data_IF_090724890918
#
_entry.id   IF_090724890918
#
_cell.length_a   1.000
_cell.length_b   1.000
_cell.length_c   1.000
_cell.angle_alpha   90.00
_cell.angle_beta   90.00
_cell.angle_gamma   90.00
#
_symmetry.space_group_name_H-M   'P 1'
#
loop_
_entity.id
_entity.type
_entity.pdbx_description
1 polymer ?
#
# COMPACT_ATOMS: atom_id res chain seq x y z
N UNK A 1 6.47 8.21 -16.78
CA UNK A 1 6.40 7.34 -15.04
C UNK A 1 7.21 6.53 -14.73
N UNK A 2 7.35 5.44 -15.45
CA UNK A 2 8.95 3.64 -15.16
C UNK A 2 9.86 4.59 -14.83
N UNK A 3 10.54 5.36 -15.89
CA UNK A 3 11.90 6.27 -14.91
C UNK A 3 11.98 7.29 -14.00
N UNK A 4 10.62 7.90 -13.66
CA UNK A 4 10.52 8.43 -12.46
C UNK A 4 10.63 7.54 -11.01
N UNK A 5 9.81 6.24 -11.37
CA UNK A 5 10.09 5.62 -9.98
C UNK A 5 11.60 4.77 -10.17
N UNK A 6 11.87 4.23 -11.23
CA UNK A 6 13.45 4.16 -11.41
C UNK A 6 14.44 5.11 -10.66
N UNK A 7 14.34 6.12 -11.12
CA UNK A 7 15.15 7.25 -10.47
C UNK A 7 14.88 7.53 -8.85
N UNK A 8 13.77 7.22 -8.32
CA UNK A 8 13.16 6.88 -6.63
C UNK A 8 13.95 5.74 -6.47
N UNK A 9 13.86 4.59 -6.76
CA UNK A 9 14.14 3.18 -6.84
C UNK A 9 15.82 3.72 -6.05
N UNK A 10 16.72 4.04 -6.82
CA UNK A 10 18.05 4.36 -7.22
C UNK A 10 18.11 4.78 -5.82
N UNK A 11 17.14 5.95 -5.74
CA UNK A 11 17.81 7.15 -4.55
C UNK A 11 17.56 6.67 -2.90
N UNK A 12 16.65 5.73 -3.15
CA UNK A 12 16.07 5.28 -1.67
C UNK A 12 16.84 3.64 -1.13
N UNK A 13 17.66 2.70 -2.41
CA UNK A 13 17.54 1.55 -1.98
C UNK A 13 18.53 1.32 -0.58
N UNK A 14 19.36 2.18 -0.19
CA UNK A 14 20.49 2.63 0.52
C UNK A 14 19.97 3.04 1.88
N UNK A 15 18.69 3.90 1.88
CA UNK A 15 17.96 4.75 2.44
C UNK A 15 17.36 4.37 3.91
N UNK A 16 17.16 2.86 4.13
CA UNK A 16 16.42 1.80 4.96
C UNK A 16 16.81 2.74 6.77
N UNK A 17 17.85 2.70 6.89
CA UNK A 17 18.31 3.30 8.90
C UNK A 17 17.94 4.63 8.56
N UNK A 18 18.65 5.70 7.37
CA UNK A 18 17.91 6.99 7.25
C UNK A 18 16.18 7.31 7.63
N UNK A 19 15.59 6.43 6.77
CA UNK A 19 14.35 6.41 6.81
C UNK A 19 13.22 6.58 8.18
N UNK A 20 13.91 5.36 8.96
CA UNK A 20 13.72 4.69 10.45
C UNK A 20 14.25 5.92 11.01
N UNK A 21 14.97 6.56 11.26
CA UNK A 21 15.52 7.61 12.00
C UNK A 21 15.10 9.07 11.89
N UNK A 22 14.47 8.99 10.19
CA UNK A 22 13.58 10.29 10.16
C UNK A 22 12.06 10.19 10.24
N UNK A 23 10.75 8.81 10.65
CA UNK A 23 10.22 8.63 11.02
C UNK A 23 10.22 8.92 12.34
N UNK A 24 11.14 7.98 13.16
CA UNK A 24 11.06 8.14 14.80
C UNK A 24 11.20 9.71 15.48
N UNK A 25 11.82 10.56 14.78
CA UNK A 25 12.72 11.62 14.84
C UNK A 25 10.92 12.47 14.70
N UNK A 26 9.63 12.61 13.43
CA UNK A 26 8.65 13.38 13.08
C UNK A 26 7.95 12.75 13.59
N UNK A 27 7.41 11.50 13.81
CA UNK A 27 6.11 10.83 14.75
C UNK A 27 5.72 11.84 15.83
N UNK A 28 4.70 11.60 15.92
CA UNK A 28 4.20 11.92 17.37
C UNK A 28 3.27 10.89 18.52
N UNK A 29 2.55 10.32 17.33
CA UNK A 29 1.55 9.11 17.72
C UNK A 29 1.34 7.97 16.85
N UNK A 30 1.28 6.64 17.68
CA UNK A 30 1.18 5.38 16.90
C UNK A 30 -0.53 4.82 16.74
N UNK A 31 -1.23 4.69 16.04
CA UNK A 31 -2.24 3.48 15.50
C UNK A 31 -2.07 2.39 15.41
N UNK A 32 -2.79 1.29 15.83
CA UNK A 32 -2.56 -0.34 15.06
C UNK A 32 -3.54 -0.48 14.82
N UNK A 33 -3.03 -1.31 13.56
CA UNK A 33 -4.40 -2.03 12.81
C UNK A 33 -3.96 -3.74 13.19
N UNK A 34 -4.72 -4.29 12.20
CA UNK A 34 -4.49 -5.70 12.35
C UNK A 34 -5.68 -6.26 11.27
N UNK A 35 -4.82 -7.22 10.53
CA UNK A 35 -4.84 -7.86 8.92
C UNK A 35 -4.03 -8.48 8.15
N UNK A 36 -4.65 -9.61 7.32
CA UNK A 36 -3.92 -10.21 6.40
C UNK A 36 -3.03 -9.44 5.98
N UNK A 37 -4.29 -8.47 4.96
CA UNK A 37 -4.20 -6.75 4.50
C UNK A 37 -4.01 -5.82 5.13
N UNK A 38 -3.43 -4.61 5.01
CA UNK A 38 -3.23 -3.69 5.44
C UNK A 38 -4.43 -2.69 5.80
N UNK A 39 -4.28 -2.50 7.06
CA UNK A 39 -5.21 -0.92 7.39
C UNK A 39 -5.30 -0.23 6.56
N UNK A 40 -3.98 0.57 5.64
CA UNK A 40 -4.11 1.77 5.80
C UNK A 40 -3.21 1.70 4.23
N UNK A 41 -4.40 1.72 3.27
CA UNK A 41 -3.38 2.14 1.91
C UNK A 41 -3.81 3.96 1.08
N UNK A 42 -2.85 4.34 0.49
CA UNK A 42 -3.37 5.37 0.07
C UNK A 42 -3.96 5.31 -1.25
N UNK A 43 -3.48 4.70 -1.92
CA UNK A 43 -4.26 3.74 -3.02
C UNK A 43 -5.50 3.03 -2.84
N UNK A 44 -6.51 3.48 -3.52
CA UNK A 44 -8.15 2.92 -2.87
C UNK A 44 -7.70 1.36 -3.40
N UNK A 45 -8.70 0.23 -2.81
CA UNK A 45 -9.11 -0.53 -3.51
C UNK A 45 -8.20 -1.68 -3.20
N UNK A 46 -6.92 -1.42 -3.05
CA UNK A 46 -6.08 -2.09 -3.37
C UNK A 46 -6.40 -3.89 -2.84
N UNK A 47 -7.02 -3.99 -1.55
CA UNK A 47 -7.12 -5.01 -0.84
C UNK A 47 -7.91 -5.91 -1.64
N UNK A 48 -9.43 -5.12 -2.02
CA UNK A 48 -10.56 -5.32 -2.70
C UNK A 48 -10.12 -6.23 -4.30
N UNK A 49 -9.24 -5.39 -4.77
CA UNK A 49 -8.82 -5.45 -6.16
C UNK A 49 -7.89 -7.29 -6.04
N UNK A 50 -8.17 -7.76 -4.66
CA UNK A 50 -7.08 -9.15 -4.96
C UNK A 50 -8.21 -9.88 -4.22
N UNK A 51 -9.11 -9.17 -4.09
CA UNK A 51 -10.71 -10.65 -3.69
C UNK A 51 -10.21 -10.26 -1.93
N UNK A 52 -9.83 -9.55 -1.79
CA UNK A 52 -9.62 -9.61 0.26
C UNK A 52 -10.19 -8.10 0.83
N UNK A 53 -10.79 -8.30 2.45
CA UNK A 53 -10.90 -7.24 3.11
C UNK A 53 -9.59 -6.67 3.18
N UNK A 54 -9.56 -5.13 3.40
CA UNK A 54 -8.81 -4.40 4.21
C UNK A 54 -8.63 -4.75 5.69
N UNK A 55 -7.22 -4.09 6.41
CA UNK A 55 -7.14 -4.49 7.68
C UNK A 55 -8.18 -3.40 8.68
N UNK A 56 -8.29 -3.43 9.78
CA UNK A 56 -8.69 -2.81 10.31
C UNK A 56 -8.05 -1.98 11.57
N UNK A 57 -8.12 -0.41 11.73
CA UNK A 57 -7.88 -0.32 12.89
C UNK A 57 -8.18 -0.57 14.34
N UNK A 58 -7.27 -0.45 15.42
CA UNK A 58 -7.58 -0.89 16.63
C UNK A 58 -8.26 0.12 17.17
N UNK A 59 -9.28 -0.15 18.15
CA UNK A 59 -9.52 1.15 18.88
C UNK A 59 -8.88 1.42 20.09
N UNK A 60 -7.84 0.04 20.40
CA UNK A 60 -6.58 0.67 21.67
C UNK A 60 -5.52 0.15 21.03
N UNK A 61 -4.10 0.45 21.84
CA UNK A 61 -3.23 0.04 21.74
C UNK A 61 -3.17 -1.55 22.27
N UNK A 62 -2.04 -2.48 21.62
CA UNK A 62 -1.64 -3.85 21.49
C UNK A 62 -0.19 -3.78 21.65
N UNK A 63 0.46 -5.10 21.62
CA UNK A 63 1.48 -5.83 21.61
C UNK A 63 1.87 -6.30 19.80
N UNK A 64 3.29 -6.63 19.63
CA UNK A 64 3.23 -7.15 18.48
C UNK A 64 3.10 -8.68 18.26
N UNK A 65 1.71 -8.89 17.58
CA UNK A 65 1.45 -10.05 17.22
C UNK A 65 1.79 -10.51 15.67
N UNK A 66 1.18 -11.88 15.36
CA UNK A 66 0.94 -12.10 13.72
C UNK A 66 0.20 -11.30 12.99
N UNK A 67 0.25 -10.64 11.84
CA UNK A 67 -0.36 -9.92 11.49
C UNK A 67 -0.82 -8.38 11.62
N UNK A 68 -0.46 -8.50 12.78
CA UNK A 68 -0.49 -7.05 13.39
C UNK A 68 0.56 -5.68 13.08
N UNK A 69 -0.14 -4.47 12.98
CA UNK A 69 0.62 -3.22 12.02
C UNK A 69 0.41 -2.32 12.85
N UNK A 70 1.43 -1.77 13.30
CA UNK A 70 2.03 -0.43 14.10
C UNK A 70 1.91 0.73 12.91
N UNK A 71 1.32 1.91 12.84
CA UNK A 71 1.60 2.59 12.00
C UNK A 71 1.94 3.95 13.08
N UNK A 72 2.52 4.90 11.74
CA UNK A 72 3.25 6.11 13.00
C UNK A 72 2.64 7.34 12.18
N UNK A 73 2.01 7.89 13.00
CA UNK A 73 1.38 9.52 12.88
C UNK A 73 2.42 10.84 12.99
N UNK A 74 2.50 11.35 11.91
CA UNK A 74 3.15 13.02 12.12
C UNK A 74 2.32 14.15 12.84
N UNK A 75 2.91 14.93 13.25
CA UNK A 75 1.40 16.15 13.68
C UNK A 75 0.20 16.36 13.16
N UNK A 76 0.63 16.39 11.89
CA UNK A 76 -0.64 16.37 11.10
C UNK A 76 -1.64 15.19 10.82
N UNK A 77 -1.28 14.40 11.97
CA UNK A 77 -1.89 12.77 11.46
C UNK A 77 -1.62 11.93 10.35
N UNK A 78 -1.12 12.53 9.51
CA UNK A 78 -0.56 11.57 8.06
C UNK A 78 0.49 10.20 9.13
N UNK A 79 -0.31 9.39 8.37
CA UNK A 79 0.53 8.22 8.65
C UNK A 79 2.11 8.21 7.63
N UNK A 80 3.18 8.34 8.35
CA UNK A 80 4.68 8.49 7.87
C UNK A 80 5.81 7.02 7.54
N UNK A 81 4.92 5.88 8.58
CA UNK A 81 5.12 5.13 8.13
C UNK A 81 4.53 3.15 8.99
N UNK A 82 4.77 2.42 8.61
CA UNK A 82 4.04 1.25 9.60
C UNK A 82 5.26 0.37 9.68
N UNK A 83 5.14 -0.44 10.44
CA UNK A 83 5.82 -1.70 10.83
C UNK A 83 4.91 -2.61 10.82
N UNK A 84 4.72 -4.01 9.81
CA UNK A 84 3.66 -4.95 9.86
C UNK A 84 4.80 -6.07 10.52
N UNK A 85 4.08 -6.66 11.71
CA UNK A 85 4.44 -7.78 12.27
C UNK A 85 4.24 -9.24 11.68
N UNK A 86 5.01 -10.16 11.12
CA UNK A 86 4.69 -11.07 10.20
C UNK A 86 4.79 -12.73 11.16
N UNK A 87 5.62 -12.77 11.48
CA UNK A 87 6.29 -14.16 12.44
C UNK A 87 7.34 -13.81 13.20
N UNK A 88 6.92 -14.29 14.69
CA UNK A 88 8.03 -14.62 15.52
C UNK A 88 8.57 -15.71 15.24
N UNK A 89 10.24 -15.11 15.84
CA UNK A 89 11.36 -16.35 15.56
C UNK A 89 11.95 -16.87 16.85
N UNK A 90 11.16 -17.64 17.18
CA UNK A 90 11.50 -18.49 18.88
C UNK A 90 13.43 -18.32 19.23
N UNK A 91 13.56 -18.87 18.14
CA UNK A 91 15.56 -18.78 18.80
C UNK A 91 15.90 -17.83 18.84
N UNK A 92 15.39 -16.94 17.98
CA UNK A 92 16.21 -15.60 18.26
C UNK A 92 15.35 -14.24 19.01
N UNK A 93 14.16 -15.18 19.44
CA UNK A 93 13.53 -14.10 20.51
C UNK A 93 12.96 -12.72 19.94
N UNK A 94 12.80 -12.73 18.47
CA UNK A 94 12.75 -11.89 17.48
C UNK A 94 11.14 -11.37 16.60
N UNK A 95 10.86 -10.62 16.17
CA UNK A 95 9.60 -10.47 15.35
C UNK A 95 10.45 -10.48 13.91
N UNK A 96 10.25 -11.07 12.75
CA UNK A 96 9.96 -10.78 11.36
C UNK A 96 9.39 -9.84 10.85
N UNK A 97 9.38 -8.74 10.72
CA UNK A 97 8.68 -7.27 10.06
C UNK A 97 8.76 -7.00 8.90
N UNK A 98 8.03 -6.39 8.25
CA UNK A 98 8.40 -5.55 6.94
C UNK A 98 7.71 -3.85 7.51
N UNK A 99 8.81 -3.16 6.53
CA UNK A 99 8.29 -1.87 6.75
C UNK A 99 7.93 -1.08 5.02
N UNK A 100 6.91 -0.43 5.58
CA UNK A 100 6.57 0.99 4.72
C UNK A 100 6.93 2.32 5.11
N UNK A 101 7.27 3.22 4.07
CA UNK A 101 7.94 4.30 4.31
C UNK A 101 6.65 5.49 3.36
N UNK A 102 5.91 6.91 3.64
CA UNK A 102 5.37 6.89 3.33
C UNK A 102 5.80 8.62 2.97
N UNK A 103 5.86 9.35 2.40
CA UNK A 103 6.72 10.36 1.95
C UNK A 103 5.89 11.42 1.31
N UNK A 104 4.91 12.43 2.12
CA UNK A 104 3.78 13.03 1.89
C UNK A 104 4.63 14.33 1.38
N UNK A 105 4.06 14.27 0.37
CA UNK A 105 3.62 16.03 -0.33
C UNK A 105 2.74 16.64 -1.22
N UNK A 106 2.95 17.85 -1.96
CA UNK A 106 1.15 18.80 -1.61
C UNK A 106 0.18 17.82 -2.29
N UNK A 107 -0.10 17.09 -3.78
CA UNK A 107 -0.89 16.29 -4.52
C UNK A 107 -0.67 14.79 -4.53
N UNK A 108 0.90 14.43 -4.14
CA UNK A 108 1.20 13.07 -4.17
C UNK A 108 1.53 12.32 -2.67
N UNK A 109 1.84 10.90 -2.72
CA UNK A 109 2.43 10.28 -1.31
C UNK A 109 3.31 9.22 -2.41
N UNK A 110 4.52 9.11 -1.88
CA UNK A 110 5.45 8.06 -2.67
C UNK A 110 5.61 7.54 -1.70
N UNK A 111 5.28 6.13 -1.80
CA UNK A 111 5.45 4.85 -0.59
C UNK A 111 6.45 4.20 -1.04
N UNK A 112 7.48 4.02 -0.06
CA UNK A 112 8.46 2.89 -0.09
C UNK A 112 8.68 1.22 0.27
N UNK A 113 8.38 0.57 0.46
CA UNK A 113 8.26 -0.95 0.67
C UNK A 113 9.59 -1.31 0.76
N UNK A 114 9.45 -1.80 1.75
CA UNK A 114 11.28 -2.81 2.21
C UNK A 114 10.36 -4.47 2.60
N UNK A 115 11.78 -5.18 1.79
CA UNK A 115 11.62 -6.22 2.68
C UNK A 115 12.04 -6.91 3.98
N UNK A 116 11.78 -8.27 4.27
CA UNK A 116 11.25 -8.67 5.77
C UNK A 116 12.62 -8.61 6.40
N UNK A 117 12.67 -7.97 7.50
CA UNK A 117 13.56 -7.80 8.60
C UNK A 117 13.75 -8.39 10.13
N UNK A 118 14.47 -8.20 11.14
CA UNK A 118 14.20 -8.51 12.22
C UNK A 118 14.04 -7.65 13.06
N UNK A 119 12.83 -7.32 13.61
CA UNK A 119 12.34 -6.12 14.30
C UNK A 119 14.01 -5.18 14.82
N UNK A 120 13.87 -4.50 14.87
CA UNK A 120 15.19 -3.77 15.28
C UNK A 120 16.35 -3.37 14.44
N UNK A 121 16.43 -4.29 13.43
CA UNK A 121 17.40 -4.18 12.53
C UNK A 121 17.50 -3.09 11.51
N UNK A 122 18.78 -2.04 11.20
CA UNK A 122 18.71 -1.09 10.22
C UNK A 122 18.82 -1.26 8.60
N UNK A 123 18.67 -2.70 8.42
CA UNK A 123 19.11 -2.73 6.91
C UNK A 123 18.37 -3.96 6.77
N UNK A 124 17.81 -3.57 5.49
CA UNK A 124 16.38 -3.98 4.84
C UNK A 124 16.75 -3.55 2.77
N UNK A 125 16.43 -4.17 2.12
CA UNK A 125 16.68 -4.10 0.84
C UNK A 125 14.72 -3.55 0.60
N UNK A 126 15.17 -2.29 -0.75
CA UNK A 126 13.42 -1.90 -0.75
C UNK A 126 13.42 -2.65 -2.22
N UNK A 127 11.88 -2.79 -1.86
CA UNK A 127 11.38 -4.21 -2.64
C UNK A 127 10.49 -3.54 -3.63
N UNK A 128 9.88 -2.52 -3.08
CA UNK A 128 9.27 -1.18 -4.80
C UNK A 128 9.04 0.14 -3.91
N UNK A 129 8.90 0.45 -4.98
CA UNK A 129 8.69 2.02 -4.52
C UNK A 129 7.31 2.48 -5.74
N UNK A 130 6.30 3.20 -4.82
CA UNK A 130 5.24 3.68 -5.38
C UNK A 130 4.41 4.74 -5.16
N UNK A 131 4.10 5.67 -6.55
CA UNK A 131 4.14 6.87 -6.23
C UNK A 131 1.93 6.63 -6.54
N UNK A 132 1.48 7.91 -5.45
CA UNK A 132 -0.05 8.08 -6.01
C UNK A 132 -0.15 9.01 -5.78
N UNK A 133 -1.02 9.54 -6.91
CA UNK A 133 -1.17 11.35 -7.06
C UNK A 133 -2.61 11.33 -7.18
N UNK A 134 -3.09 12.67 -6.37
CA UNK A 134 -4.36 13.29 -6.29
C UNK A 134 -4.31 14.49 -7.02
N UNK A 135 -6.09 14.88 -7.25
CA UNK A 135 -6.46 15.93 -7.53
C UNK A 135 -7.28 16.29 -6.49
N UNK A 136 -7.44 17.43 -6.15
CA UNK A 136 -8.41 17.72 -5.01
C UNK A 136 -9.29 16.46 -3.94
N UNK A 137 -8.24 16.69 -3.82
CA UNK A 137 -8.03 15.17 -2.29
C UNK A 137 -8.41 13.74 -3.00
N UNK A 138 -8.80 13.83 -4.34
CA UNK A 138 -8.89 12.54 -4.73
C UNK A 138 -7.82 11.70 -5.45
N UNK A 139 -7.38 10.27 -5.30
CA UNK A 139 -6.50 9.36 -5.61
C UNK A 139 -7.05 9.13 -7.36
N UNK A 140 -5.99 9.82 -8.21
CA UNK A 140 -6.30 9.50 -9.84
C UNK A 140 -5.10 8.26 -10.34
N UNK A 141 -4.63 8.45 -9.91
CA UNK A 141 -3.40 7.24 -10.12
C UNK A 141 -2.41 6.74 -8.97
N UNK A 142 -2.52 5.42 -9.05
CA UNK A 142 -1.38 4.60 -8.22
C UNK A 142 -0.46 4.30 -9.35
N UNK A 143 0.91 4.11 -9.24
CA UNK A 143 2.01 3.33 -9.65
C UNK A 143 3.00 2.98 -8.97
N UNK A 144 3.47 1.91 -9.79
CA UNK A 144 4.39 0.83 -8.84
C UNK A 144 5.53 0.03 -9.66
N UNK A 145 6.43 0.51 -9.51
CA UNK A 145 7.80 0.01 -9.65
C UNK A 145 8.23 -1.28 -8.68
N UNK A 146 8.44 -2.78 -8.85
CA UNK A 146 9.50 -3.93 -7.87
C UNK A 146 10.74 -3.42 -8.60
N UNK A 147 11.69 -3.53 -7.14
CA UNK A 147 12.60 -4.26 -7.85
C UNK A 147 13.34 -5.06 -8.63
N UNK A 148 11.99 -5.67 -8.72
CA UNK A 148 12.46 -6.93 -10.42
C UNK A 148 12.77 -6.17 -11.83
N UNK A 149 11.96 -4.91 -12.09
CA UNK A 149 11.26 -4.16 -13.05
C UNK A 149 10.07 -4.35 -13.01
N UNK A 150 9.35 -5.40 -12.87
CA UNK A 150 7.72 -5.38 -12.90
C UNK A 150 7.29 -3.92 -12.80
N UNK A 151 6.24 -3.28 -13.29
CA UNK A 151 5.65 -2.04 -13.60
C UNK A 151 4.37 -2.13 -13.44
N UNK A 152 3.70 -1.56 -12.43
CA UNK A 152 2.00 -1.68 -12.52
C UNK A 152 1.57 0.07 -12.79
N UNK A 153 0.43 0.15 -12.96
CA UNK A 153 -0.06 1.82 -13.05
C UNK A 153 -1.55 1.46 -12.67
N UNK A 154 -2.23 1.71 -11.98
CA UNK A 154 -4.16 1.81 -11.14
C UNK A 154 -4.47 3.16 -11.53
N UNK A 155 -5.44 2.84 -12.19
CA UNK A 155 -6.21 4.43 -12.63
C UNK A 155 -7.61 4.92 -12.37
N UNK A 156 -7.90 5.64 -11.58
CA UNK A 156 -9.29 5.07 -11.03
C UNK A 156 -9.80 6.79 -11.69
N UNK A 157 -11.30 5.99 -12.23
CA UNK A 157 -12.40 7.19 -12.68
C UNK A 157 -13.41 7.02 -11.69
N UNK A 158 -14.01 8.63 -11.71
CA UNK A 158 -14.97 8.70 -10.69
C UNK A 158 -15.97 9.38 -11.42
N UNK A 159 -17.21 9.12 -10.60
CA UNK A 159 -18.66 9.83 -11.11
C UNK A 159 -19.31 10.82 -9.63
N UNK A 160 -18.97 12.18 -9.48
CA UNK A 160 -18.89 12.59 -8.67
C UNK A 160 -17.92 12.28 -7.33
N UNK A 161 -18.71 12.12 -6.53
CA UNK A 161 -17.21 11.35 -5.49
C UNK A 161 -16.72 10.20 -5.18
N UNK A 162 -17.50 9.25 -5.82
CA UNK A 162 -17.33 7.69 -5.92
C UNK A 162 -16.38 7.10 -7.19
N UNK A 163 -15.38 6.89 -6.72
CA UNK A 163 -14.93 5.69 -7.87
C UNK A 163 -15.87 5.04 -8.49
N UNK A 164 -15.86 5.18 -9.94
CA UNK A 164 -17.14 4.29 -10.52
C UNK A 164 -16.18 3.10 -11.30
N UNK A 165 -15.18 3.47 -12.00
CA UNK A 165 -14.05 2.28 -12.52
C UNK A 165 -12.54 2.66 -11.97
N UNK A 166 -11.52 1.50 -12.64
CA UNK A 166 -10.63 1.07 -12.29
C UNK A 166 -9.90 0.36 -13.30
N UNK A 167 -9.14 1.31 -13.98
CA UNK A 167 -7.86 0.56 -14.91
C UNK A 167 -6.35 -0.12 -14.15
N UNK A 168 -6.31 -1.35 -14.38
CA UNK A 168 -4.97 -1.31 -14.42
C UNK A 168 -4.19 -1.96 -15.24
N UNK A 169 -2.83 -1.43 -15.63
CA UNK A 169 -1.70 -1.49 -16.75
C UNK A 169 -0.67 -2.55 -16.04
N UNK A 170 -0.27 -3.37 -16.65
CA UNK A 170 0.78 -4.28 -15.77
C UNK A 170 1.75 -4.66 -16.99
N UNK A 171 3.31 -4.34 -16.59
CA UNK A 171 4.36 -4.66 -17.51
C UNK A 171 4.83 -5.94 -16.61
N UNK A 172 5.26 -6.74 -17.20
CA UNK A 172 5.74 -8.10 -16.44
C UNK A 172 6.61 -8.40 -17.70
N UNK A 173 6.14 -9.71 -17.40
CA UNK A 173 7.24 -10.78 -19.28
C UNK A 173 6.22 -10.16 -20.36
N UNK A 174 4.84 -10.17 -20.02
CA UNK A 174 3.80 -9.86 -20.79
C UNK A 174 3.26 -8.34 -20.06
N UNK A 175 2.50 -7.81 -21.70
CA UNK A 175 1.47 -6.69 -21.01
C UNK A 175 -0.03 -7.04 -20.94
N UNK A 176 -0.18 -6.53 -19.91
CA UNK A 176 -1.81 -7.15 -19.30
C UNK A 176 -2.50 -5.65 -19.04
N UNK A 177 -3.90 -5.85 -19.70
CA UNK A 177 -4.89 -4.46 -19.08
C UNK A 177 -5.98 -5.11 -18.39
N UNK A 178 -6.57 -4.97 -17.42
CA UNK A 178 -7.64 -5.26 -16.42
C UNK A 178 -8.21 -4.16 -16.16
N UNK A 179 -9.64 -4.36 -16.55
CA UNK A 179 -10.58 -3.32 -16.32
C UNK A 179 -11.76 -3.56 -15.73
N UNK A 180 -11.86 -2.87 -14.29
CA UNK A 180 -12.99 -2.49 -12.91
C UNK A 180 -14.05 -2.13 -13.44
N UNK A 181 -15.24 -2.31 -12.40
CA UNK A 181 -16.27 -1.92 -12.57
C UNK A 181 -16.60 -1.86 -11.02
N UNK A 182 -17.05 -0.75 -10.45
CA UNK A 182 -17.00 -0.27 -8.99
C UNK A 182 -18.64 0.28 -8.69
N UNK A 183 -19.22 -0.67 -8.09
CA UNK A 183 -20.58 -0.74 -7.63
C UNK A 183 -20.48 -0.13 -5.93
N UNK A 184 -21.58 0.69 -6.05
CA UNK A 184 -21.84 0.99 -4.94
C UNK A 184 -23.22 1.12 -3.79
N UNK A 185 -23.72 -0.23 -3.71
CA UNK A 185 -24.90 -0.41 -3.91
C UNK A 185 -25.90 -0.40 -2.10
N UNK A 186 -25.85 0.86 -1.80
CA UNK A 186 -25.75 1.46 -0.36
C UNK A 186 -24.64 1.17 -0.06
N UNK A 187 -24.46 0.96 1.56
CA UNK A 187 -22.64 0.57 2.54
C UNK A 187 -22.28 -0.59 1.69
N UNK A 188 -22.79 -1.21 0.21
CA UNK A 188 -22.09 -2.47 0.03
C UNK A 188 -21.12 -1.82 -1.14
N UNK A 189 -20.09 -2.53 -1.08
CA UNK A 189 -19.29 -2.31 -1.95
C UNK A 189 -18.95 -3.70 -2.92
N UNK A 190 -19.24 -3.67 -4.12
CA UNK A 190 -19.11 -4.72 -5.20
C UNK A 190 -18.16 -4.03 -6.12
N UNK A 191 -16.85 -4.98 -6.50
CA UNK A 191 -16.14 -4.74 -7.67
C UNK A 191 -16.22 -6.11 -8.32
N UNK A 192 -16.41 -5.71 -9.69
CA UNK A 192 -16.54 -6.43 -10.80
C UNK A 192 -15.21 -6.69 -12.33
N UNK A 193 -14.75 -7.54 -12.00
CA UNK A 193 -13.83 -7.37 -13.39
C UNK A 193 -13.68 -7.39 -15.13
N UNK A 194 -14.17 -6.90 -15.33
CA UNK A 194 -14.75 -6.91 -17.25
C UNK A 194 -13.89 -7.54 -17.77
N UNK A 195 -14.09 -9.42 -18.22
CA UNK A 195 -13.40 -9.85 -19.01
C UNK A 195 -13.31 -9.31 -21.20
N UNK A 196 -12.45 -9.90 -21.39
CA UNK A 196 -12.52 -8.95 -22.84
C UNK A 196 -13.74 -9.13 -23.78
N UNK A 197 -14.37 -10.73 -23.52
CA UNK A 197 -15.83 -10.56 -24.17
C UNK A 197 -17.15 -9.87 -23.43
N UNK A 198 -16.81 -8.74 -22.61
CA UNK A 198 -17.58 -8.05 -21.88
C UNK A 198 -18.56 -8.58 -20.73
N UNK A 199 -18.04 -9.55 -20.56
CA UNK A 199 -19.13 -10.54 -18.73
C UNK A 199 -18.03 -9.94 -17.73
N UNK A 200 -19.24 -10.09 -16.30
CA UNK A 200 -18.38 -9.50 -15.51
C UNK A 200 -17.67 -10.51 -14.34
N UNK A 201 -16.77 -11.05 -14.20
CA UNK A 201 -16.70 -11.52 -12.81
C UNK A 201 -16.60 -10.58 -12.01
N UNK A 202 -17.67 -11.22 -10.85
CA UNK A 202 -17.10 -10.51 -9.44
C UNK A 202 -16.21 -11.03 -8.54
N UNK A 203 -15.02 -9.94 -8.17
CA UNK A 203 -13.68 -10.49 -7.45
C UNK A 203 -13.96 -9.97 -6.30
N UNK A 204 -14.81 -8.84 -5.58
CA UNK A 204 -15.43 -8.59 -4.50
C UNK A 204 -16.56 -8.17 -4.11
N UNK A 205 -16.77 -8.61 -2.75
CA UNK A 205 -16.48 -9.66 -2.09
C UNK A 205 -16.24 -11.15 -2.60
N UNK A 206 -15.12 -11.59 -2.12
CA UNK A 206 -15.02 -13.07 -2.25
C UNK A 206 -16.42 -13.57 -1.59
N UNK A 207 -16.82 -15.08 -2.24
CA UNK A 207 -18.25 -15.61 -2.13
C UNK A 207 -18.01 -17.29 -1.31
#
# INVERSE_FOLDING_TARGET
MKDFLCARLNEYKDKYSELISSMEKNYKTTIWGMGIMPSYSPAPYMSELQGCKPGRFLKKNSEPDKNRQCYFLNKDNNIIGELKFAKYVTIKKQWIVYRRFFLHEADQILELTFGSELNGNLEANLDSVSLITFLNDKATGHYCLNNTGEYFETLYKYNADKITSITEKIWRSTFTERFYEINHAGDSLTIFEVLTDNSKLKIYPEE
#
